data_IF_301261928538
#
_entry.id   IF_301261928538
#
_cell.length_a   1.000
_cell.length_b   1.000
_cell.length_c   1.000
_cell.angle_alpha   90.00
_cell.angle_beta   90.00
_cell.angle_gamma   90.00
#
_symmetry.space_group_name_H-M   'P 1'
#
loop_
_entity.id
_entity.type
_entity.pdbx_description
1 polymer ?
#
# COMPACT_ATOMS: atom_id res chain seq x y z
N UNK A 1 50.57 9.76 51.65
CA UNK A 1 50.50 9.66 50.39
C UNK A 1 50.15 9.13 49.45
N UNK A 2 50.31 7.56 49.86
CA UNK A 2 49.79 6.56 49.10
C UNK A 2 48.72 6.26 49.21
N UNK A 3 47.69 6.29 50.55
CA UNK A 3 46.51 5.67 50.81
C UNK A 3 45.38 6.66 49.87
N UNK A 4 46.19 8.36 49.66
CA UNK A 4 45.09 8.96 49.12
C UNK A 4 44.89 9.26 47.48
N UNK A 5 46.41 8.59 46.87
CA UNK A 5 46.01 8.27 44.94
C UNK A 5 45.14 6.77 45.01
N UNK A 6 45.28 6.09 46.39
CA UNK A 6 44.37 4.59 45.88
C UNK A 6 42.64 5.23 46.06
N UNK A 7 41.86 6.10 46.95
CA UNK A 7 41.33 6.40 46.69
C UNK A 7 40.88 7.60 45.41
N UNK A 8 41.45 8.19 45.22
CA UNK A 8 41.28 8.66 43.62
C UNK A 8 41.20 8.06 42.49
N UNK A 9 41.94 6.87 42.73
CA UNK A 9 42.35 6.22 41.51
C UNK A 9 40.77 4.92 41.69
N UNK A 10 39.99 5.05 42.64
CA UNK A 10 39.22 3.74 42.88
C UNK A 10 37.68 4.82 42.65
N UNK A 11 37.70 5.92 43.14
CA UNK A 11 36.67 6.98 41.82
C UNK A 11 36.29 6.95 40.85
N UNK A 12 37.43 7.33 40.01
CA UNK A 12 37.59 7.28 39.33
C UNK A 12 37.31 6.62 38.08
N UNK A 13 38.26 4.95 38.58
CA UNK A 13 37.18 3.99 37.80
C UNK A 13 35.92 3.81 38.14
N UNK A 14 35.08 4.10 39.20
CA UNK A 14 33.30 3.53 39.19
C UNK A 14 32.98 4.84 38.32
N UNK A 15 33.07 6.13 38.00
CA UNK A 15 32.97 6.65 36.97
C UNK A 15 32.54 7.00 35.58
N UNK A 16 33.56 5.64 35.02
CA UNK A 16 33.79 4.89 33.95
C UNK A 16 32.68 4.01 33.48
N UNK A 17 32.02 3.51 34.51
CA UNK A 17 30.99 2.67 34.60
C UNK A 17 29.54 2.87 33.85
N UNK A 18 29.56 4.19 34.07
CA UNK A 18 28.18 5.07 34.15
C UNK A 18 27.78 5.78 32.52
N UNK A 19 29.09 5.46 31.37
CA UNK A 19 29.24 6.10 29.77
C UNK A 19 28.54 5.45 28.75
N UNK A 20 27.83 4.01 29.07
CA UNK A 20 27.26 2.75 27.78
C UNK A 20 25.82 2.80 28.09
N UNK A 21 24.95 3.69 27.87
CA UNK A 21 24.07 3.34 27.75
C UNK A 21 22.87 4.27 27.41
N UNK A 22 23.47 5.08 26.54
CA UNK A 22 22.68 5.93 25.46
C UNK A 22 22.41 5.36 23.93
N UNK A 23 21.49 3.89 23.95
CA UNK A 23 21.28 3.33 22.43
C UNK A 23 19.70 3.65 22.78
N UNK A 24 19.04 3.94 22.41
CA UNK A 24 17.39 4.29 22.09
C UNK A 24 16.99 2.73 21.84
N UNK A 25 16.75 2.62 23.33
CA UNK A 25 15.72 0.99 23.65
C UNK A 25 14.58 1.89 23.17
N UNK A 26 14.14 0.84 22.06
CA UNK A 26 12.29 0.75 21.64
C UNK A 26 11.70 -0.01 22.91
N UNK A 27 11.20 0.54 23.84
CA UNK A 27 10.64 0.52 24.52
C UNK A 27 9.82 -1.64 24.36
N UNK A 28 10.00 -2.66 24.78
CA UNK A 28 9.37 -3.66 24.77
C UNK A 28 7.68 -3.27 25.30
N UNK A 29 7.25 -3.80 24.52
CA UNK A 29 5.33 -3.48 25.03
C UNK A 29 4.94 -4.27 26.44
N UNK A 30 4.00 -3.40 27.10
CA UNK A 30 4.17 -4.00 28.53
C UNK A 30 3.53 -5.42 28.44
N UNK A 31 4.52 -6.49 29.28
CA UNK A 31 3.92 -7.74 29.38
C UNK A 31 2.30 -7.73 29.96
N UNK A 32 1.98 -8.54 28.78
CA UNK A 32 0.08 -8.78 28.87
C UNK A 32 -0.58 -7.93 27.80
N UNK A 33 -0.67 -6.48 27.46
CA UNK A 33 -0.92 -5.83 26.61
C UNK A 33 -0.43 -6.52 24.95
N UNK A 34 -1.57 -6.68 24.13
CA UNK A 34 -1.59 -6.74 22.81
C UNK A 34 -0.60 -5.56 21.98
N UNK A 35 0.46 -6.12 21.50
CA UNK A 35 0.69 -4.94 20.02
C UNK A 35 0.02 -4.61 20.06
N UNK A 36 -0.29 -2.82 19.89
CA UNK A 36 -0.74 -1.41 19.01
C UNK A 36 -0.16 -1.22 17.31
N UNK A 37 -0.69 -1.69 16.59
CA UNK A 37 -0.28 -1.15 15.29
C UNK A 37 -1.23 -0.96 14.42
N UNK A 38 -0.75 0.52 14.05
CA UNK A 38 -1.68 1.67 13.19
C UNK A 38 -1.07 1.48 11.91
N UNK A 39 -1.86 1.26 11.23
CA UNK A 39 -1.48 0.93 9.35
C UNK A 39 -2.57 2.01 8.63
N UNK A 40 -1.91 2.24 7.62
CA UNK A 40 -2.10 3.97 7.01
C UNK A 40 -3.65 3.56 5.94
N UNK A 41 -3.39 2.28 5.37
CA UNK A 41 -3.94 2.01 4.15
C UNK A 41 -5.25 1.17 4.56
N UNK A 42 -6.39 0.45 3.91
CA UNK A 42 -7.11 -0.97 4.09
C UNK A 42 -6.52 -1.77 3.95
N UNK A 43 -5.56 -1.74 3.02
CA UNK A 43 -4.71 -2.92 2.33
C UNK A 43 -3.43 -3.45 3.40
N UNK A 44 -3.21 -2.28 3.92
CA UNK A 44 -2.31 -2.45 5.15
C UNK A 44 -3.21 -2.90 6.54
N UNK A 45 -3.85 -2.74 6.46
CA UNK A 45 -4.85 -2.95 7.94
C UNK A 45 -5.10 -4.29 7.82
N UNK A 46 -5.68 -5.09 6.59
CA UNK A 46 -5.85 -6.41 6.49
C UNK A 46 -4.46 -7.16 6.49
N UNK A 47 -3.82 -6.55 6.18
CA UNK A 47 -1.95 -7.45 6.19
C UNK A 47 -1.46 -7.62 7.07
N UNK A 48 -1.39 -6.49 8.52
CA UNK A 48 -1.27 -6.23 9.64
C UNK A 48 -2.24 -7.12 10.20
N UNK A 49 -3.28 -7.13 10.03
CA UNK A 49 -4.45 -8.30 10.69
C UNK A 49 -4.47 -9.71 10.28
N UNK A 50 -3.84 -10.17 9.13
CA UNK A 50 -3.38 -11.80 8.65
C UNK A 50 -2.78 -11.69 8.83
N UNK A 51 -1.34 -11.17 9.56
CA UNK A 51 -0.59 -11.79 10.43
C UNK A 51 -0.23 -12.20 11.58
N UNK A 52 -0.84 -10.40 12.11
CA UNK A 52 -0.72 -10.01 13.55
C UNK A 52 -1.95 -11.09 14.69
N UNK A 53 -2.97 -11.15 13.59
CA UNK A 53 -4.11 -12.17 14.30
C UNK A 53 -4.48 -11.41 15.39
N UNK A 54 -4.58 -12.65 16.61
CA UNK A 54 -5.59 -12.11 17.88
C UNK A 54 -3.81 -11.51 18.78
N UNK A 55 -3.11 -11.28 18.31
CA UNK A 55 -1.98 -11.14 19.30
C UNK A 55 -2.04 -9.69 18.88
N UNK A 56 -1.96 -8.67 18.02
CA UNK A 56 -2.08 -7.68 17.83
C UNK A 56 -3.79 -7.25 17.92
N UNK A 57 -3.34 -5.15 18.17
CA UNK A 57 -4.69 -4.67 18.08
C UNK A 57 -4.22 -3.48 16.86
N UNK A 58 -5.08 -4.01 15.55
CA UNK A 58 -4.79 -3.38 14.52
C UNK A 58 -5.83 -2.34 14.21
N UNK A 59 -5.21 -0.86 13.84
CA UNK A 59 -5.78 0.50 13.96
C UNK A 59 -5.58 1.20 12.39
N UNK A 60 -6.82 0.61 11.58
CA UNK A 60 -6.91 1.48 10.10
C UNK A 60 -6.92 2.97 10.78
N UNK A 61 -5.74 4.21 9.54
CA UNK A 61 -6.16 5.14 9.62
C UNK A 61 -7.35 5.85 8.44
N UNK A 62 -6.88 5.04 7.34
CA UNK A 62 -7.96 5.28 5.73
C UNK A 62 -9.05 3.85 6.05
N UNK A 63 -10.48 4.24 5.77
CA UNK A 63 -11.43 3.68 5.53
C UNK A 63 -11.97 3.33 4.16
N UNK A 64 -12.51 2.67 4.00
CA UNK A 64 -13.11 2.24 2.38
C UNK A 64 -13.24 3.51 1.81
N UNK A 65 -13.23 3.51 0.42
CA UNK A 65 -13.63 4.53 -0.61
C UNK A 65 -12.37 5.82 -0.21
N UNK A 66 -11.04 6.04 0.47
CA UNK A 66 -10.45 6.71 1.01
C UNK A 66 -9.43 6.69 0.01
N UNK A 67 -9.19 7.89 -0.38
CA UNK A 67 -8.08 8.43 -1.75
C UNK A 67 -6.62 8.25 -0.55
N UNK A 68 -5.89 7.60 -0.67
CA UNK A 68 -4.31 7.49 0.46
C UNK A 68 -3.49 8.87 -0.30
N UNK A 69 -3.74 9.61 -1.53
CA UNK A 69 -3.01 9.99 -2.16
C UNK A 69 -3.69 11.92 -1.89
N UNK A 70 -5.06 11.80 -1.37
CA UNK A 70 -5.40 13.20 -1.00
C UNK A 70 -5.31 13.01 1.03
N UNK A 71 -5.40 12.19 1.52
CA UNK A 71 -5.00 11.80 2.74
C UNK A 71 -4.71 13.04 3.32
N UNK A 72 -5.48 13.27 4.56
CA UNK A 72 -5.05 14.68 5.27
C UNK A 72 -4.99 14.33 6.98
N UNK A 73 -3.77 14.11 7.65
CA UNK A 73 -3.94 13.41 8.99
C UNK A 73 -5.10 14.52 9.71
N UNK A 74 -6.28 14.28 10.32
CA UNK A 74 -6.19 15.52 11.45
C UNK A 74 -5.91 14.96 12.77
N UNK A 75 -6.09 15.87 13.61
CA UNK A 75 -5.79 15.65 15.13
C UNK A 75 -5.58 14.49 15.79
N UNK A 76 -6.84 13.88 15.73
CA UNK A 76 -7.56 12.04 16.18
C UNK A 76 -6.57 11.49 15.68
N UNK A 77 -6.19 11.40 14.33
CA UNK A 77 -4.65 10.44 13.86
C UNK A 77 -3.72 10.63 14.18
N UNK A 78 -3.55 12.15 14.15
CA UNK A 78 -1.64 11.95 15.21
C UNK A 78 -2.01 12.06 16.42
N UNK A 79 -3.00 11.87 17.14
CA UNK A 79 -3.20 10.82 18.76
C UNK A 79 -3.09 9.54 18.44
N UNK A 80 -3.61 9.26 17.28
CA UNK A 80 -3.73 7.58 17.33
C UNK A 80 -2.30 6.92 16.79
N UNK A 81 -1.99 7.87 15.99
CA UNK A 81 -0.12 7.47 15.68
C UNK A 81 0.94 7.33 16.58
N UNK A 82 0.66 9.05 17.53
CA UNK A 82 1.44 9.21 18.35
C UNK A 82 1.53 7.70 19.79
N UNK A 83 0.37 7.35 19.94
CA UNK A 83 0.09 6.43 20.83
C UNK A 83 0.20 4.29 20.26
N UNK A 84 0.70 4.65 19.32
CA UNK A 84 1.13 3.27 18.63
C UNK A 84 2.42 2.83 18.83
N UNK A 85 2.59 1.33 18.91
CA UNK A 85 3.41 0.63 19.08
C UNK A 85 4.28 0.30 18.09
N UNK A 86 3.80 0.33 16.86
CA UNK A 86 4.38 0.32 15.72
C UNK A 86 3.37 0.63 14.75
N UNK A 87 3.95 1.40 13.37
CA UNK A 87 2.96 2.02 12.28
C UNK A 87 3.58 1.33 11.12
N UNK A 88 3.14 0.90 10.44
CA UNK A 88 2.82 0.45 8.97
C UNK A 88 2.33 1.46 7.68
N UNK A 89 3.54 2.01 6.67
CA UNK A 89 2.84 2.71 5.29
C UNK A 89 3.34 1.93 4.50
N UNK A 90 2.73 2.18 3.43
CA UNK A 90 2.79 1.90 1.90
C UNK A 90 4.33 2.31 1.24
N UNK A 91 4.38 3.70 1.64
CA UNK A 91 6.05 4.47 1.69
C UNK A 91 5.82 5.14 -0.18
N UNK A 92 6.84 5.16 -0.90
CA UNK A 92 6.77 5.61 -1.98
C UNK A 92 6.10 6.82 -2.52
N UNK A 93 5.57 8.17 -1.68
CA UNK A 93 4.66 8.69 -1.44
C UNK A 93 3.31 9.23 -1.77
N UNK A 94 2.97 7.51 -1.47
CA UNK A 94 1.41 7.41 -1.84
C UNK A 94 0.99 8.15 -0.37
N UNK A 95 1.18 7.95 1.07
CA UNK A 95 0.90 9.36 1.79
C UNK A 95 1.56 10.51 1.66
N UNK A 96 1.73 10.99 0.33
CA UNK A 96 2.28 12.06 0.28
C UNK A 96 2.37 13.61 1.61
N UNK A 97 0.77 13.81 1.72
CA UNK A 97 -0.10 14.93 3.07
C UNK A 97 0.18 14.31 4.00
N UNK A 98 0.24 13.07 4.46
CA UNK A 98 0.77 12.89 5.72
C UNK A 98 2.09 12.72 5.86
N UNK A 99 3.13 13.19 4.91
CA UNK A 99 4.55 12.91 5.31
C UNK A 99 5.17 13.64 6.51
N UNK A 100 4.89 15.06 6.79
CA UNK A 100 5.25 15.72 7.99
C UNK A 100 4.63 14.91 9.51
N UNK A 101 3.86 14.74 9.04
CA UNK A 101 2.96 14.04 10.90
C UNK A 101 4.12 12.84 10.65
N UNK A 102 3.91 11.85 9.75
CA UNK A 102 5.01 10.42 10.15
C UNK A 102 5.99 10.60 10.35
N UNK A 103 6.77 11.59 9.64
CA UNK A 103 7.97 12.36 10.22
C UNK A 103 8.83 12.49 11.96
N UNK A 104 7.12 13.69 11.84
CA UNK A 104 7.23 13.62 13.24
C UNK A 104 6.83 12.78 14.34
N UNK A 105 6.42 12.09 14.07
CA UNK A 105 6.27 10.43 14.89
C UNK A 105 7.24 9.82 15.26
N UNK A 106 8.12 9.35 13.67
CA UNK A 106 9.35 9.01 14.19
C UNK A 106 10.00 9.65 14.58
N UNK A 107 10.78 10.69 14.60
CA UNK A 107 11.18 11.94 15.68
C UNK A 107 11.02 11.38 17.12
N UNK A 108 9.85 10.93 17.18
CA UNK A 108 9.54 10.95 18.63
C UNK A 108 10.14 9.42 19.09
N UNK A 109 10.43 8.52 18.13
CA UNK A 109 10.83 7.52 18.16
C UNK A 109 9.62 6.55 17.94
N UNK A 110 8.55 6.58 17.31
CA UNK A 110 7.45 5.55 17.33
C UNK A 110 8.30 4.95 16.17
N UNK A 111 8.10 3.52 16.26
CA UNK A 111 8.62 2.72 15.02
C UNK A 111 7.78 2.97 13.62
N UNK A 112 8.41 3.07 12.53
CA UNK A 112 7.90 3.11 11.51
C UNK A 112 7.80 2.12 10.66
N UNK A 113 7.36 1.53 9.62
CA UNK A 113 7.93 0.70 8.28
C UNK A 113 7.03 0.74 7.51
N UNK A 114 7.93 1.05 6.19
CA UNK A 114 7.53 1.64 4.94
C UNK A 114 7.88 0.53 4.03
N UNK A 115 6.63 -0.54 3.99
CA UNK A 115 6.53 -2.05 3.19
C UNK A 115 7.04 -1.67 1.83
N UNK A 116 7.18 -0.54 0.79
CA UNK A 116 7.66 -0.35 -0.42
C UNK A 116 9.58 -0.61 0.19
N UNK A 117 9.93 -0.49 1.10
CA UNK A 117 11.46 -0.47 1.78
C UNK A 117 11.76 -1.81 1.10
N UNK A 118 11.23 -2.89 1.48
CA UNK A 118 11.34 -3.98 1.63
C UNK A 118 11.65 -4.91 -0.15
N UNK A 119 11.19 -4.10 -1.13
CA UNK A 119 11.45 -3.86 -2.62
C UNK A 119 12.68 -3.82 -2.87
N UNK A 120 13.27 -4.56 -3.67
CA UNK A 120 14.09 -4.27 -5.24
C UNK A 120 14.46 -3.19 -5.78
N UNK A 121 15.23 -2.48 -5.80
CA UNK A 121 15.05 -1.36 -6.65
C UNK A 121 14.44 -1.38 -7.93
N UNK A 122 15.21 -2.45 -8.82
CA UNK A 122 14.87 -2.90 -9.78
C UNK A 122 12.98 -3.10 -9.98
N UNK A 123 12.06 -3.76 -8.76
CA UNK A 123 10.99 -3.99 -8.96
C UNK A 123 10.05 -2.41 -8.53
N UNK A 124 10.76 -1.46 -8.35
CA UNK A 124 10.10 -0.12 -8.33
C UNK A 124 9.97 0.31 -9.71
N UNK A 125 8.38 0.37 -10.13
CA UNK A 125 8.00 1.50 -11.34
C UNK A 125 8.84 2.63 -10.86
N UNK A 126 9.03 3.45 -12.22
CA UNK A 126 9.19 5.18 -11.96
C UNK A 126 8.62 5.54 -13.45
N UNK A 127 7.83 6.75 -13.44
CA UNK A 127 7.06 7.67 -14.31
C UNK A 127 7.64 9.13 -13.96
N UNK A 128 7.61 9.56 -15.42
CA UNK A 128 7.71 11.08 -15.64
C UNK A 128 6.57 11.95 -14.96
N UNK A 129 7.13 12.61 -13.64
CA UNK A 129 6.27 13.57 -13.38
C UNK A 129 6.64 14.91 -13.49
N UNK A 130 6.06 15.94 -13.87
CA UNK A 130 6.86 17.51 -14.29
C UNK A 130 8.33 17.72 -14.42
N UNK A 131 8.64 16.60 -15.56
CA UNK A 131 10.22 16.77 -15.94
C UNK A 131 11.00 15.88 -14.93
N UNK A 132 10.43 15.25 -14.03
CA UNK A 132 11.67 14.56 -12.62
C UNK A 132 10.57 13.20 -12.38
N UNK A 133 11.83 12.28 -12.39
CA UNK A 133 11.75 10.51 -12.21
C UNK A 133 10.60 10.72 -11.19
N UNK A 134 9.68 9.89 -10.42
CA UNK A 134 8.94 9.56 -9.50
C UNK A 134 8.79 8.16 -9.80
N UNK A 135 8.71 7.30 -8.29
CA UNK A 135 7.95 6.40 -8.08
C UNK A 135 7.08 5.70 -8.06
N UNK A 136 6.45 4.72 -8.48
CA UNK A 136 4.95 4.50 -8.89
C UNK A 136 4.59 3.59 -6.97
N UNK A 137 3.99 4.28 -6.29
CA UNK A 137 3.68 3.59 -4.96
C UNK A 137 2.56 2.11 -5.22
N UNK A 138 1.81 1.93 -6.09
CA UNK A 138 0.50 1.01 -6.27
C UNK A 138 1.33 -0.44 -6.00
N UNK A 139 2.50 -0.66 -5.40
CA UNK A 139 3.06 -2.25 -5.43
C UNK A 139 2.49 -3.27 -5.07
N UNK A 140 0.90 -3.36 -4.65
CA UNK A 140 0.00 -4.40 -4.26
C UNK A 140 -0.65 -4.62 -5.58
N UNK A 141 -0.77 -4.07 -6.84
CA UNK A 141 -0.92 -4.76 -7.73
C UNK A 141 -0.12 -5.93 -8.53
N UNK A 142 1.01 -5.88 -7.72
CA UNK A 142 1.58 -6.93 -8.56
C UNK A 142 2.18 -8.16 -6.86
N UNK A 143 1.74 -8.99 -6.93
CA UNK A 143 1.33 -9.91 -6.15
C UNK A 143 2.45 -10.16 -5.09
N UNK A 144 3.94 -10.53 -6.05
CA UNK A 144 4.78 -10.89 -5.77
C UNK A 144 5.68 -9.70 -5.14
N UNK A 145 5.12 -8.64 -5.08
CA UNK A 145 5.70 -7.25 -4.49
C UNK A 145 4.77 -7.19 -2.98
N UNK A 146 3.71 -7.81 -3.16
CA UNK A 146 3.08 -7.62 -2.15
C UNK A 146 3.43 -8.70 -1.09
N UNK A 147 4.01 -9.64 -1.05
CA UNK A 147 4.45 -11.07 -0.57
C UNK A 147 6.00 -10.87 -0.03
N UNK A 148 6.42 -9.83 -0.05
CA UNK A 148 7.62 -9.14 0.05
C UNK A 148 7.13 -8.16 1.10
N UNK A 149 6.21 -7.39 0.92
CA UNK A 149 5.23 -6.22 2.08
C UNK A 149 4.80 -7.21 3.20
N UNK A 150 4.73 -8.68 2.96
CA UNK A 150 3.97 -9.71 3.79
C UNK A 150 5.18 -9.77 5.07
N UNK A 151 6.45 -10.10 4.47
CA UNK A 151 7.44 -10.55 4.70
C UNK A 151 8.04 -9.39 5.96
N UNK A 152 8.05 -8.22 5.33
CA UNK A 152 8.49 -6.91 6.11
C UNK A 152 7.54 -6.70 7.22
N UNK A 153 6.09 -7.08 6.95
CA UNK A 153 5.07 -6.79 8.65
C UNK A 153 5.61 -8.13 9.71
N UNK A 154 5.59 -9.31 9.11
CA UNK A 154 5.90 -10.23 10.17
C UNK A 154 6.94 -9.82 10.25
N UNK A 155 8.48 -9.70 10.29
CA UNK A 155 9.74 -9.52 10.72
C UNK A 155 9.55 -8.24 11.48
N UNK A 156 8.98 -6.93 11.06
CA UNK A 156 8.71 -5.56 12.14
C UNK A 156 7.70 -6.18 13.40
N UNK A 157 6.69 -7.16 12.97
CA UNK A 157 5.89 -7.44 14.26
C UNK A 157 6.81 -8.63 15.32
N UNK A 158 7.34 -9.67 14.60
CA UNK A 158 8.32 -10.20 15.00
C UNK A 158 9.53 -9.80 16.05
N UNK A 159 9.78 -8.56 15.54
CA UNK A 159 10.89 -7.67 16.58
C UNK A 159 10.41 -6.93 17.62
N UNK A 160 9.39 -6.47 17.54
CA UNK A 160 8.85 -6.12 18.41
C UNK A 160 7.64 -6.91 19.91
N UNK A 161 7.71 -7.84 19.05
CA UNK A 161 6.79 -8.84 19.64
C UNK A 161 7.53 -10.08 19.59
N UNK A 162 8.99 -10.37 20.40
CA UNK A 162 9.35 -11.57 20.38
C UNK A 162 8.81 -12.65 20.59
N UNK A 163 7.47 -12.27 21.84
CA UNK A 163 6.92 -14.07 22.64
C UNK A 163 6.37 -14.46 21.78
N UNK A 164 5.55 -13.84 20.47
CA UNK A 164 4.82 -14.33 19.60
C UNK A 164 4.95 -14.18 18.08
N UNK A 165 6.68 -13.81 18.01
CA UNK A 165 7.41 -14.02 16.85
C UNK A 165 6.90 -15.50 15.84
N UNK A 166 7.16 -16.86 16.61
CA UNK A 166 6.83 -17.72 15.69
C UNK A 166 5.26 -17.72 15.52
N UNK A 167 4.43 -17.54 15.85
CA UNK A 167 3.14 -17.25 15.58
C UNK A 167 2.62 -16.45 14.42
N UNK A 168 3.57 -15.34 14.53
CA UNK A 168 3.59 -14.36 13.47
C UNK A 168 4.28 -14.84 12.03
N UNK A 169 5.46 -15.14 11.93
CA UNK A 169 5.82 -16.12 11.37
C UNK A 169 5.07 -17.60 10.51
N UNK A 170 4.49 -17.93 11.67
CA UNK A 170 3.16 -19.62 10.98
C UNK A 170 2.29 -18.66 10.13
N UNK A 171 1.45 -17.45 10.64
CA UNK A 171 0.26 -16.61 9.71
C UNK A 171 1.18 -16.44 8.55
N UNK A 172 2.16 -15.74 8.57
CA UNK A 172 2.42 -15.18 7.08
C UNK A 172 3.13 -16.58 6.61
N UNK A 173 3.50 -17.52 6.65
CA UNK A 173 4.09 -18.73 5.39
C UNK A 173 2.48 -19.15 5.01
N UNK A 174 1.62 -19.11 6.07
CA UNK A 174 -0.49 -19.59 5.59
C UNK A 174 -0.53 -18.26 4.30
N UNK A 175 -0.19 -17.27 4.47
CA UNK A 175 -0.69 -16.25 4.04
C UNK A 175 -0.01 -15.91 2.82
N UNK A 176 0.96 -16.28 2.86
CA UNK A 176 2.12 -16.14 1.63
C UNK A 176 2.04 -17.15 0.64
N UNK A 177 1.50 -18.45 1.42
CA UNK A 177 0.74 -19.84 0.24
C UNK A 177 -0.60 -19.26 -0.12
N UNK A 178 -1.37 -18.69 0.03
CA UNK A 178 -2.59 -17.95 -0.20
C UNK A 178 -2.37 -16.57 -1.40
N UNK A 179 -1.04 -16.16 -1.10
CA UNK A 179 -0.67 -15.18 -2.23
C UNK A 179 -0.43 -16.05 -3.06
N UNK A 180 0.39 -17.26 -3.06
CA UNK A 180 0.81 -17.70 -4.40
C UNK A 180 -0.28 -18.22 -5.14
N UNK A 181 -1.39 -19.06 -4.31
CA UNK A 181 -2.82 -19.54 -5.33
C UNK A 181 -3.64 -18.28 -5.35
N UNK A 182 -3.45 -17.30 -5.04
CA UNK A 182 -4.24 -15.74 -5.83
C UNK A 182 -3.21 -15.42 -7.16
N UNK A 183 -2.18 -15.53 -7.19
CA UNK A 183 -1.34 -15.06 -8.08
C UNK A 183 -1.64 -16.15 -9.36
N UNK A 184 -2.05 -17.17 -9.06
CA UNK A 184 -1.85 -18.22 -9.79
C UNK A 184 -2.92 -18.05 -10.39
N UNK A 185 -4.54 -17.75 -9.80
CA UNK A 185 -5.83 -17.39 -10.17
C UNK A 185 -5.36 -16.13 -11.15
N UNK A 186 -4.65 -14.96 -10.80
CA UNK A 186 -5.01 -13.98 -11.50
C UNK A 186 -4.32 -14.16 -13.27
N UNK A 187 -3.26 -14.85 -12.76
CA UNK A 187 -2.84 -15.33 -14.43
C UNK A 187 -3.59 -15.71 -14.88
N UNK A 188 -4.61 -17.23 -14.44
CA UNK A 188 -5.08 -18.38 -15.23
C UNK A 188 -6.30 -17.41 -16.05
N UNK A 189 -7.43 -16.21 -15.07
CA UNK A 189 -7.89 -15.42 -15.33
C UNK A 189 -7.65 -14.43 -16.48
N UNK A 190 -6.68 -14.16 -16.58
CA UNK A 190 -5.66 -13.22 -17.44
C UNK A 190 -6.16 -13.59 -19.03
N UNK A 191 -5.52 -14.76 -18.75
CA UNK A 191 -5.31 -15.86 -19.67
C UNK A 191 -6.69 -15.73 -20.63
N UNK A 192 -7.61 -15.30 -20.10
CA UNK A 192 -8.56 -15.79 -21.13
C UNK A 192 -9.07 -14.74 -22.15
N UNK A 193 -8.04 -13.76 -21.77
CA UNK A 193 -8.52 -12.51 -23.00
C UNK A 193 -7.71 -12.44 -23.52
N UNK A 194 -7.71 -12.67 -25.05
CA UNK A 194 -6.53 -12.33 -26.35
C UNK A 194 -5.24 -10.93 -25.39
N UNK A 195 -3.97 -11.27 -25.95
CA UNK A 195 -2.89 -10.38 -25.34
C UNK A 195 -2.87 -9.04 -26.22
N UNK A 196 -3.80 -8.98 -27.64
CA UNK A 196 -4.12 -8.07 -28.49
C UNK A 196 -5.84 -7.46 -27.44
N UNK A 197 -6.02 -7.61 -26.45
CA UNK A 197 -7.12 -7.47 -26.06
C UNK A 197 -7.42 -7.24 -24.76
N UNK A 198 -6.20 -7.08 -23.99
CA UNK A 198 -5.87 -6.93 -23.01
C UNK A 198 -5.65 -5.31 -22.55
N UNK A 199 -6.63 -4.72 -22.62
CA UNK A 199 -5.92 -3.15 -22.29
C UNK A 199 -7.21 -2.40 -21.31
N UNK A 200 -7.21 -2.24 -20.40
CA UNK A 200 -7.45 -1.67 -18.99
C UNK A 200 -7.34 -0.28 -19.32
N UNK A 201 -8.54 0.38 -19.06
CA UNK A 201 -8.83 1.30 -18.95
C UNK A 201 -9.60 2.10 -17.58
N UNK A 202 -8.69 2.87 -16.71
CA UNK A 202 -9.09 3.52 -15.23
C UNK A 202 -9.15 4.82 -15.10
N UNK A 203 -9.61 5.45 -13.80
CA UNK A 203 -10.14 6.75 -13.61
C UNK A 203 -8.18 7.18 -13.27
N UNK A 204 -7.30 7.00 -12.42
CA UNK A 204 -6.08 6.97 -12.43
C UNK A 204 -5.42 5.83 -12.89
N UNK A 205 -4.17 6.49 -13.14
CA UNK A 205 -3.08 5.18 -12.91
C UNK A 205 -2.04 4.22 -12.26
N UNK A 206 -3.21 3.56 -11.56
CA UNK A 206 -2.92 2.90 -10.55
C UNK A 206 -2.42 1.06 -10.87
N UNK A 207 -2.97 0.49 -11.99
CA UNK A 207 -2.71 -0.24 -12.16
C UNK A 207 -1.41 -0.83 -13.08
N UNK A 208 -0.02 0.02 -12.92
CA UNK A 208 0.86 -0.33 -14.17
C UNK A 208 2.01 -1.78 -13.55
N UNK A 209 1.74 -1.93 -12.18
CA UNK A 209 2.63 -3.12 -11.45
C UNK A 209 1.75 -4.20 -12.13
N UNK A 210 0.39 -4.17 -12.35
CA UNK A 210 -0.56 -5.17 -13.13
C UNK A 210 -0.35 -5.07 -13.96
N UNK A 211 0.14 -4.33 -14.86
CA UNK A 211 0.35 -4.32 -16.32
C UNK A 211 1.12 -5.08 -16.64
N UNK A 212 2.69 -5.03 -15.66
CA UNK A 212 3.98 -5.71 -15.67
C UNK A 212 3.90 -7.10 -15.19
N UNK A 213 3.15 -7.43 -14.09
CA UNK A 213 3.07 -8.67 -14.13
C UNK A 213 2.06 -9.40 -14.57
N UNK A 214 1.07 -9.12 -15.01
CA UNK A 214 -0.28 -9.64 -16.10
C UNK A 214 -0.53 -9.79 -17.61
N UNK A 215 0.68 -8.78 -18.26
CA UNK A 215 0.54 -8.62 -19.97
C UNK A 215 -0.54 -7.89 -20.13
N UNK A 216 -0.85 -6.75 -19.28
CA UNK A 216 -2.25 -5.75 -19.79
C UNK A 216 -1.17 -4.67 -20.04
N UNK A 217 -2.26 -4.04 -21.18
CA UNK A 217 -1.59 -2.46 -21.15
C UNK A 217 -2.79 -1.54 -20.63
N UNK A 218 -2.16 -1.20 -19.63
CA UNK A 218 -3.16 0.03 -18.96
C UNK A 218 -3.05 1.70 -19.50
N UNK A 219 -4.18 2.13 -19.13
CA UNK A 219 -4.04 4.21 -19.28
C UNK A 219 -5.10 4.43 -18.16
N UNK A 220 -4.59 5.18 -17.47
CA UNK A 220 -5.32 6.15 -16.62
C UNK A 220 -5.84 7.36 -17.34
N UNK A 221 -6.97 7.78 -17.06
CA UNK A 221 -7.27 9.08 -17.23
C UNK A 221 -6.28 10.34 -16.63
N UNK A 222 -6.52 10.13 -15.12
CA UNK A 222 -4.97 10.75 -14.32
C UNK A 222 -3.85 10.01 -14.17
N UNK A 223 -3.10 11.02 -13.69
CA UNK A 223 -1.71 9.95 -13.61
C UNK A 223 -1.87 9.36 -12.25
N UNK A 224 -0.19 8.86 -11.93
CA UNK A 224 -0.24 7.56 -11.16
C UNK A 224 -0.70 8.51 -9.66
N UNK A 225 -0.54 9.85 -9.26
CA UNK A 225 -1.16 10.51 -8.15
C UNK A 225 -2.17 10.97 -8.75
N UNK A 226 -3.56 11.01 -7.49
CA UNK A 226 -4.64 11.56 -8.20
C UNK A 226 -4.32 13.69 -7.62
N UNK A 227 -3.64 13.60 -6.83
CA UNK A 227 -3.52 14.66 -6.40
C UNK A 227 -3.75 16.11 -7.56
N UNK A 228 -3.34 15.96 -8.86
CA UNK A 228 -3.70 16.40 -10.03
C UNK A 228 -4.72 16.47 -10.88
N UNK A 229 -5.75 16.97 -11.41
CA UNK A 229 -6.62 16.62 -11.76
C UNK A 229 -6.40 16.45 -13.45
N UNK A 230 -6.88 15.46 -14.33
CA UNK A 230 -6.68 15.35 -15.51
C UNK A 230 -7.04 16.40 -16.39
N UNK A 231 -6.15 17.04 -17.32
CA UNK A 231 -6.92 18.10 -17.79
C UNK A 231 -7.48 18.03 -19.70
N UNK A 232 -8.15 18.83 -19.87
CA UNK A 232 -8.93 18.53 -21.59
C UNK A 232 -7.88 17.99 -22.43
N UNK A 233 -6.89 18.24 -22.22
CA UNK A 233 -5.83 17.45 -23.53
C UNK A 233 -6.06 15.77 -23.07
N UNK A 234 -5.50 15.29 -21.59
CA UNK A 234 -5.44 13.93 -20.89
C UNK A 234 -7.17 13.26 -21.46
N UNK A 235 -8.38 14.45 -21.49
CA UNK A 235 -9.26 13.57 -21.96
C UNK A 235 -9.54 13.25 -23.21
N UNK A 236 -8.80 14.32 -23.87
CA UNK A 236 -9.25 14.31 -25.53
C UNK A 236 -8.45 13.01 -25.90
N UNK A 237 -6.85 13.01 -25.63
CA UNK A 237 -5.81 11.51 -25.87
C UNK A 237 -6.22 10.27 -25.58
N UNK A 238 -6.89 10.18 -24.12
CA UNK A 238 -7.72 9.02 -23.81
C UNK A 238 -9.25 8.40 -24.55
N UNK A 239 -9.93 9.71 -24.90
CA UNK A 239 -10.92 9.27 -25.69
C UNK A 239 -10.46 8.79 -27.20
N UNK A 240 -9.36 9.69 -27.56
CA UNK A 240 -9.15 9.08 -29.19
C UNK A 240 -8.52 7.53 -29.10
N UNK A 241 -7.43 7.12 -28.05
CA UNK A 241 -7.19 6.18 -27.83
C UNK A 241 -7.97 5.04 -27.73
N UNK A 242 -9.57 5.66 -26.91
CA UNK A 242 -10.45 4.43 -26.57
C UNK A 242 -10.71 4.10 -28.34
N UNK A 243 -11.08 5.14 -28.98
CA UNK A 243 -12.20 4.99 -30.21
C UNK A 243 -11.26 4.03 -31.16
N UNK A 244 -9.87 4.52 -31.11
CA UNK A 244 -9.29 3.80 -32.12
C UNK A 244 -8.81 2.45 -31.88
N UNK A 245 -8.59 2.12 -30.67
CA UNK A 245 -8.58 0.88 -30.35
C UNK A 245 -9.94 0.07 -30.05
N UNK A 246 -10.96 0.54 -30.40
CA UNK A 246 -12.10 -0.29 -30.45
C UNK A 246 -12.35 -0.78 -28.73
N UNK A 247 -12.19 -0.40 -27.64
CA UNK A 247 -12.17 -0.78 -26.60
C UNK A 247 -13.37 -0.66 -25.78
N UNK A 248 -13.81 -2.19 -25.61
CA UNK A 248 -14.97 -2.41 -25.26
C UNK A 248 -15.48 -1.74 -24.00
N UNK A 249 -15.07 -1.73 -22.86
CA UNK A 249 -14.88 -1.59 -21.53
C UNK A 249 -14.08 -0.53 -21.13
N UNK A 250 -14.49 0.35 -19.99
CA UNK A 250 -13.46 1.10 -19.05
C UNK A 250 -14.07 1.37 -17.39
N UNK A 251 -13.31 1.54 -16.58
CA UNK A 251 -13.64 0.87 -15.52
C UNK A 251 -13.54 2.12 -14.17
N UNK A 252 -14.58 2.18 -13.97
CA UNK A 252 -14.48 3.07 -12.40
C UNK A 252 -13.66 2.92 -11.17
N UNK A 253 -13.56 3.77 -10.49
CA UNK A 253 -12.73 3.05 -9.18
C UNK A 253 -13.55 3.49 -7.92
N UNK A 254 -13.08 2.82 -6.77
CA UNK A 254 -13.92 3.16 -5.58
C UNK A 254 -13.45 4.38 -4.86
N UNK A 255 -11.96 4.78 -5.14
CA UNK A 255 -11.26 5.58 -4.64
C UNK A 255 -11.67 6.61 -5.31
N UNK A 256 -11.97 6.60 -6.49
CA UNK A 256 -11.82 8.37 -7.05
C UNK A 256 -13.18 8.43 -8.23
N UNK A 257 -13.75 9.64 -8.04
CA UNK A 257 -15.32 9.73 -8.33
C UNK A 257 -15.53 9.30 -9.49
N UNK A 258 -16.33 8.89 -9.85
CA UNK A 258 -17.09 7.98 -11.50
C UNK A 258 -17.59 8.89 -12.58
N UNK A 259 -17.95 10.28 -12.21
CA UNK A 259 -17.90 11.22 -13.24
C UNK A 259 -16.99 11.37 -14.29
N UNK A 260 -15.59 11.15 -13.74
CA UNK A 260 -14.92 11.61 -14.36
C UNK A 260 -14.43 10.19 -16.03
N UNK A 261 -14.94 9.19 -15.33
CA UNK A 261 -14.38 7.72 -16.32
C UNK A 261 -16.32 8.26 -17.01
N UNK A 262 -17.89 8.42 -16.51
CA UNK A 262 -18.47 8.65 -16.78
C UNK A 262 -18.62 9.85 -18.30
N UNK A 263 -17.19 10.75 -17.96
CA UNK A 263 -17.66 12.02 -18.86
C UNK A 263 -16.42 11.41 -20.24
N UNK A 264 -15.68 10.43 -19.92
CA UNK A 264 -15.12 10.00 -21.08
C UNK A 264 -15.98 9.34 -22.20
N UNK A 265 -16.68 8.08 -21.30
CA UNK A 265 -17.94 7.45 -22.06
C UNK A 265 -18.71 8.13 -22.33
N UNK A 266 -19.39 9.15 -22.29
CA UNK A 266 -20.09 10.44 -23.22
C UNK A 266 -19.16 10.47 -24.11
N UNK A 267 -18.23 11.22 -24.29
CA UNK A 267 -17.28 11.80 -25.21
C UNK A 267 -17.23 10.76 -26.25
N UNK A 268 -16.28 9.63 -25.99
CA UNK A 268 -17.00 8.24 -26.46
C UNK A 268 -17.90 8.15 -27.74
N UNK A 269 -18.78 8.06 -26.80
CA UNK A 269 -20.61 8.35 -27.64
C UNK A 269 -20.45 9.59 -28.98
N UNK A 270 -20.19 10.66 -28.17
CA UNK A 270 -20.12 11.45 -29.27
C UNK A 270 -19.16 11.54 -30.69
N UNK A 271 -18.30 10.51 -30.45
CA UNK A 271 -17.16 10.08 -31.73
C UNK A 271 -17.76 9.04 -32.13
N UNK A 272 -18.89 8.48 -31.78
CA UNK A 272 -19.69 7.16 -32.83
C UNK A 272 -19.07 6.18 -32.08
N UNK A 273 -18.52 5.77 -30.77
CA UNK A 273 -17.95 4.88 -30.11
C UNK A 273 -18.20 4.43 -29.22
N UNK A 274 -19.08 3.39 -28.84
CA UNK A 274 -20.24 3.40 -27.69
C UNK A 274 -19.87 2.07 -26.87
N UNK A 275 -18.34 2.77 -25.55
CA UNK A 275 -17.61 2.00 -24.90
C UNK A 275 -18.58 2.09 -23.41
N UNK A 276 -18.59 0.82 -23.02
CA UNK A 276 -19.57 0.81 -21.60
C UNK A 276 -18.45 0.60 -20.24
N UNK A 277 -19.03 1.38 -19.25
CA UNK A 277 -18.65 1.26 -17.86
C UNK A 277 -18.61 -0.43 -17.42
N UNK A 278 -17.43 -1.01 -17.51
CA UNK A 278 -17.81 -2.33 -17.10
C UNK A 278 -17.76 -3.26 -15.83
N UNK A 279 -17.12 -2.18 -15.26
CA UNK A 279 -17.42 -2.38 -13.76
C UNK A 279 -16.51 -1.13 -12.72
N UNK A 280 -16.65 -1.05 -11.07
CA UNK A 280 -16.07 -0.86 -10.45
C UNK A 280 -14.69 -1.49 -9.97
N UNK A 281 -13.54 -0.79 -9.73
CA UNK A 281 -12.47 -1.79 -9.40
C UNK A 281 -11.48 -1.35 -8.31
N UNK A 282 -11.33 -2.08 -7.19
CA UNK A 282 -10.73 -1.43 -5.66
C UNK A 282 -9.20 -0.96 -6.55
N UNK A 283 -8.46 -0.05 -6.43
CA UNK A 283 -7.70 1.23 -6.28
C UNK A 283 -6.99 0.95 -5.25
N UNK A 284 -7.47 2.29 -4.88
CA UNK A 284 -6.37 2.13 -3.39
C UNK A 284 -6.82 2.33 -1.90
N UNK A 285 -8.29 1.30 -2.20
CA UNK A 285 -8.78 0.66 -0.96
C UNK A 285 -9.61 -0.30 -0.90
N UNK A 286 -9.34 -0.88 -0.13
CA UNK A 286 -10.53 -2.30 0.09
C UNK A 286 -11.62 -1.35 0.10
N UNK A 287 -12.69 -2.66 0.10
CA UNK A 287 -13.95 -2.66 -0.23
C UNK A 287 -14.23 -3.17 1.93
N UNK A 288 -15.28 -2.82 2.40
CA UNK A 288 -15.91 -3.01 3.56
C UNK A 288 -15.82 -4.14 4.14
N UNK A 289 -15.29 -4.21 5.30
CA UNK A 289 -14.60 -5.97 5.99
C UNK A 289 -15.64 -7.04 5.86
N UNK A 290 -17.26 -6.39 5.58
CA UNK A 290 -18.42 -7.45 5.64
C UNK A 290 -18.08 -7.69 4.04
N UNK A 291 -17.93 -7.04 3.01
CA UNK A 291 -17.21 -7.78 1.52
C UNK A 291 -16.53 -8.74 1.50
N UNK A 292 -16.73 -9.49 0.13
CA UNK A 292 -15.57 -10.44 -0.42
C UNK A 292 -14.29 -9.64 -0.34
N UNK A 293 -14.35 -8.17 -1.04
CA UNK A 293 -13.62 -7.51 -1.43
C UNK A 293 -12.92 -6.76 -0.40
N UNK A 294 -13.17 -6.82 0.89
CA UNK A 294 -12.55 -6.23 2.29
C UNK A 294 -11.38 -6.76 2.45
N UNK A 295 -10.61 -8.19 2.25
CA UNK A 295 -9.31 -8.27 2.28
C UNK A 295 -8.52 -8.18 0.87
N UNK A 296 -7.14 -8.18 0.92
CA UNK A 296 -6.49 -8.19 0.10
C UNK A 296 -6.92 -9.28 -1.13
N UNK A 297 -6.68 -9.98 -0.97
CA UNK A 297 -7.10 -11.20 -1.67
C UNK A 297 -8.69 -11.29 -2.36
N UNK A 298 -9.27 -10.97 -1.61
CA UNK A 298 -10.78 -10.85 -2.12
C UNK A 298 -11.24 -9.62 -3.19
N UNK A 299 -9.96 -8.65 -2.60
CA UNK A 299 -10.33 -7.53 -3.58
C UNK A 299 -9.02 -7.68 -4.98
N UNK A 300 -8.07 -8.04 -5.22
CA UNK A 300 -7.37 -9.00 -6.20
C UNK A 300 -8.24 -9.61 -7.00
N UNK A 301 -8.94 -10.89 -6.69
CA UNK A 301 -9.71 -11.75 -7.14
C UNK A 301 -11.19 -11.15 -8.04
N UNK A 302 -11.75 -10.25 -7.03
CA UNK A 302 -12.97 -9.18 -7.56
C UNK A 302 -12.35 -8.36 -8.84
N UNK A 303 -10.98 -8.00 -8.85
CA UNK A 303 -11.01 -6.56 -9.71
C UNK A 303 -10.12 -7.71 -11.11
N UNK A 304 -9.60 -8.63 -10.76
CA UNK A 304 -9.11 -9.71 -12.24
C UNK A 304 -10.88 -10.06 -12.67
N UNK A 305 -11.72 -10.65 -11.85
CA UNK A 305 -12.64 -10.93 -12.74
C UNK A 305 -14.21 -10.24 -13.24
N UNK A 306 -14.07 -8.44 -12.69
CA UNK A 306 -14.78 -7.56 -13.07
C UNK A 306 -13.73 -7.31 -14.26
N UNK A 307 -12.61 -7.56 -14.41
CA UNK A 307 -12.01 -6.70 -15.68
C UNK A 307 -12.32 -7.59 -16.97
N UNK A 308 -11.65 -9.13 -16.69
CA UNK A 308 -11.80 -10.34 -17.55
C UNK A 308 -13.51 -10.19 -18.23
N UNK A 309 -14.45 -10.31 -17.37
CA UNK A 309 -16.03 -10.38 -17.50
C UNK A 309 -16.20 -9.43 -18.53
N UNK A 310 -16.02 -8.06 -18.36
CA UNK A 310 -15.98 -6.77 -19.30
C UNK A 310 -15.38 -6.75 -20.78
N UNK A 311 -14.00 -7.21 -20.40
CA UNK A 311 -13.32 -7.42 -21.70
C UNK A 311 -13.42 -8.41 -22.59
N UNK A 312 -14.02 -9.60 -22.04
CA UNK A 312 -13.98 -10.62 -22.57
C UNK A 312 -15.24 -11.28 -23.84
#
# INVERSE_FOLDING_TARGET
MKKRLLSLFLLMSLCLLFLTACGSQSQPAKKGEKLHVVATTTMLTDLVSQIGGDDVTVTGLMGPGVDPHLYQAGAGDVTTLSGADLIVCNGLHLEGKMGDVLKNVENKGISTVYVADSLPAESILTFENEGAAAQDPHIWFDVENWKKAATAVEKALAEKDPEHAARYKERAQTYLHQLDETNEYVKKRSAEIPENSRILVTAHDAFQYFSRAYGFQVRGLQGVSTASEAGTRDMADLVQFITDHKIKAIFVESSVPHKTIEAVQEACRAKGWNVVVGGELYSDSLDTTTSPAGTYIGMIKANIDTIVDALK
#
